data_IF_269597965261
#
_entry.id   IF_269597965261
#
_cell.length_a   1.000
_cell.length_b   1.000
_cell.length_c   1.000
_cell.angle_alpha   90.00
_cell.angle_beta   90.00
_cell.angle_gamma   90.00
#
_symmetry.space_group_name_H-M   'P 1'
#
loop_
_entity.id
_entity.type
_entity.pdbx_description
1 polymer ?
#
# COMPACT_ATOMS: atom_id res chain seq x y z
N UNK A 1 -0.25 24.92 -20.66
CA UNK A 1 0.51 24.56 -19.45
C UNK A 1 -0.37 23.20 -18.81
N UNK A 2 -1.83 23.12 -18.60
CA UNK A 2 -2.31 22.06 -18.14
C UNK A 2 -2.95 21.06 -18.60
N UNK A 3 -2.23 20.62 -19.84
CA UNK A 3 -2.25 19.11 -20.87
C UNK A 3 -1.08 18.23 -20.47
N UNK A 4 -0.09 18.78 -20.00
CA UNK A 4 0.76 17.78 -19.96
C UNK A 4 0.94 16.98 -18.92
N UNK A 5 -0.12 17.48 -17.48
CA UNK A 5 0.27 16.67 -16.26
C UNK A 5 -0.76 15.48 -16.40
N UNK A 6 -2.07 15.77 -16.64
CA UNK A 6 -3.29 14.40 -17.12
C UNK A 6 -2.51 13.57 -18.36
N UNK A 7 -1.36 13.23 -19.29
CA UNK A 7 -0.49 13.10 -19.84
C UNK A 7 0.39 11.86 -19.41
N UNK A 8 1.21 12.16 -18.58
CA UNK A 8 2.43 11.67 -17.36
C UNK A 8 1.06 10.87 -16.53
N UNK A 9 -0.02 11.10 -15.70
CA UNK A 9 -1.03 10.47 -14.83
C UNK A 9 -1.60 9.25 -15.38
N UNK A 10 -1.83 9.03 -16.80
CA UNK A 10 -1.84 7.78 -17.92
C UNK A 10 -1.45 7.05 -18.12
N UNK A 11 0.15 7.00 -17.77
CA UNK A 11 1.07 5.72 -17.48
C UNK A 11 0.98 4.92 -16.13
N UNK A 12 0.48 3.59 -15.87
CA UNK A 12 0.56 2.88 -14.90
C UNK A 12 1.42 3.31 -13.69
N UNK A 13 2.76 3.16 -14.81
CA UNK A 13 4.28 2.89 -13.97
C UNK A 13 4.73 4.57 -13.35
N UNK A 14 3.76 5.03 -13.59
CA UNK A 14 4.30 6.80 -13.20
C UNK A 14 3.00 7.00 -12.00
N UNK A 15 2.28 6.80 -12.43
CA UNK A 15 0.99 6.72 -10.75
C UNK A 15 1.94 5.20 -9.75
N UNK A 16 2.33 4.46 -10.09
CA UNK A 16 2.55 3.56 -8.67
C UNK A 16 3.83 4.38 -8.49
N UNK A 17 4.82 5.20 -9.04
CA UNK A 17 5.64 5.74 -8.24
C UNK A 17 5.49 6.75 -7.70
N UNK A 18 4.64 8.06 -8.05
CA UNK A 18 3.72 9.00 -7.59
C UNK A 18 3.02 8.47 -6.29
N UNK A 19 2.47 7.13 -6.04
CA UNK A 19 2.06 7.27 -4.95
C UNK A 19 2.59 6.45 -3.87
N UNK A 20 3.87 5.64 -4.38
CA UNK A 20 4.82 5.15 -3.62
C UNK A 20 5.45 6.33 -2.82
N UNK A 21 5.91 7.13 -3.50
CA UNK A 21 6.98 8.58 -2.95
C UNK A 21 5.65 9.19 -2.40
N UNK A 22 4.74 9.40 -2.58
CA UNK A 22 4.01 10.51 -1.46
C UNK A 22 3.42 9.59 -0.16
N UNK A 23 3.11 7.64 -0.48
CA UNK A 23 2.95 7.65 0.45
C UNK A 23 4.55 7.30 1.49
N UNK A 24 5.86 7.26 1.00
CA UNK A 24 7.16 7.13 2.06
C UNK A 24 6.83 8.78 2.53
N UNK A 25 6.85 10.01 1.72
CA UNK A 25 7.02 11.12 2.24
C UNK A 25 5.66 11.51 3.68
N UNK A 26 4.71 10.67 3.81
CA UNK A 26 3.26 11.04 4.28
C UNK A 26 4.05 10.18 5.84
N UNK A 27 4.42 9.22 5.69
CA UNK A 27 4.59 7.97 6.60
C UNK A 27 6.01 8.47 7.27
N UNK A 28 6.89 8.70 6.69
CA UNK A 28 7.99 9.63 6.80
C UNK A 28 8.18 10.17 7.95
N UNK A 29 7.13 11.24 7.64
CA UNK A 29 6.17 12.70 8.29
C UNK A 29 6.24 12.09 9.46
N UNK A 30 4.96 11.06 9.16
CA UNK A 30 4.57 10.50 10.68
C UNK A 30 5.18 9.99 11.99
N UNK A 31 5.60 9.01 11.22
CA UNK A 31 7.30 7.73 12.21
C UNK A 31 7.95 9.12 12.80
N UNK A 32 8.44 10.29 11.94
CA UNK A 32 9.21 11.60 12.90
C UNK A 32 8.66 11.82 13.82
N UNK A 33 6.74 12.19 13.38
CA UNK A 33 6.21 13.04 14.61
C UNK A 33 5.68 12.38 15.35
N UNK A 34 5.56 10.92 15.49
CA UNK A 34 5.18 10.12 16.42
C UNK A 34 6.25 10.11 17.90
N UNK A 35 7.45 9.68 16.95
CA UNK A 35 8.59 9.37 17.48
C UNK A 35 9.44 10.75 18.21
N UNK A 36 9.06 11.94 18.10
CA UNK A 36 9.33 13.23 18.20
C UNK A 36 10.38 13.44 19.53
N UNK A 37 9.88 12.47 21.02
CA UNK A 37 10.41 12.58 22.04
C UNK A 37 12.21 12.73 22.48
N UNK A 38 12.04 11.35 21.44
CA UNK A 38 14.08 11.30 20.77
C UNK A 38 14.20 11.80 19.12
N UNK A 39 15.08 12.49 18.92
CA UNK A 39 15.25 13.17 17.78
C UNK A 39 16.30 11.99 16.83
N UNK A 40 16.83 11.11 17.64
CA UNK A 40 17.66 9.94 17.05
C UNK A 40 16.80 9.04 16.67
N UNK A 41 16.18 8.48 17.34
CA UNK A 41 15.10 7.23 17.14
C UNK A 41 14.25 8.01 15.82
N UNK A 42 13.70 9.08 16.49
CA UNK A 42 12.57 9.68 15.11
C UNK A 42 13.12 9.47 14.09
N UNK A 43 14.32 10.00 13.31
CA UNK A 43 15.14 9.99 12.16
C UNK A 43 15.14 8.73 11.95
N UNK A 44 15.21 7.60 12.47
CA UNK A 44 16.32 6.81 12.23
C UNK A 44 13.97 5.49 12.20
N UNK A 45 13.13 5.77 12.81
CA UNK A 45 11.95 5.58 12.63
C UNK A 45 11.07 6.23 11.38
N UNK A 46 11.36 7.02 10.96
CA UNK A 46 11.19 7.74 9.92
C UNK A 46 11.64 7.19 8.58
N UNK A 47 12.78 7.13 8.57
CA UNK A 47 13.05 6.07 7.56
C UNK A 47 13.07 4.76 7.27
N UNK A 48 12.67 4.10 8.15
CA UNK A 48 12.15 2.67 8.32
C UNK A 48 10.85 2.74 7.82
N UNK A 49 10.08 3.38 8.32
CA UNK A 49 8.56 3.76 7.90
C UNK A 49 8.59 3.88 6.51
N UNK A 50 9.36 4.93 6.26
CA UNK A 50 9.30 5.81 5.08
C UNK A 50 9.51 4.66 3.52
N UNK A 51 10.70 3.71 3.96
CA UNK A 51 11.15 2.69 3.00
C UNK A 51 10.27 1.35 3.27
N UNK A 52 9.58 1.01 3.92
CA UNK A 52 8.38 -0.29 4.47
C UNK A 52 7.03 0.38 3.52
N UNK A 53 6.95 2.02 3.61
CA UNK A 53 5.67 1.90 2.63
C UNK A 53 6.11 2.04 1.18
N UNK A 54 7.63 2.66 0.63
CA UNK A 54 7.70 2.62 -0.38
C UNK A 54 7.81 1.46 -1.29
N UNK A 55 8.71 0.29 -0.18
CA UNK A 55 8.54 -0.88 -0.97
C UNK A 55 7.17 -1.67 -1.03
N UNK A 56 6.48 -1.53 0.44
CA UNK A 56 4.71 -2.59 0.17
C UNK A 56 3.88 -1.67 -0.45
N UNK A 57 4.07 -0.28 -0.95
CA UNK A 57 3.17 0.09 -2.45
C UNK A 57 3.48 -0.47 -3.34
N UNK A 58 4.64 -0.75 -3.89
CA UNK A 58 5.20 -0.52 -5.26
C UNK A 58 4.77 -2.30 -5.42
N UNK A 59 5.45 -3.50 -4.41
CA UNK A 59 5.40 -4.67 -4.64
C UNK A 59 3.91 -5.17 -3.97
N UNK A 60 3.08 -4.37 -3.20
CA UNK A 60 1.90 -5.27 -2.46
C UNK A 60 1.09 -4.49 -3.92
N UNK A 61 0.91 -3.54 -4.73
CA UNK A 61 -0.24 -3.29 -5.70
C UNK A 61 0.00 -4.74 -6.77
N UNK A 62 1.56 -5.30 -7.53
CA UNK A 62 1.50 -6.16 -7.85
C UNK A 62 1.72 -7.47 -7.52
N UNK A 63 1.64 -7.68 -6.49
CA UNK A 63 1.14 -8.70 -5.29
C UNK A 63 -0.40 -9.03 -5.18
N UNK A 64 -1.03 -8.11 -5.02
CA UNK A 64 -2.74 -8.07 -5.53
C UNK A 64 -3.18 -8.61 -6.33
N UNK A 65 -2.93 -7.86 -7.88
CA UNK A 65 -3.32 -8.15 -8.58
C UNK A 65 -2.84 -9.62 -9.19
N UNK A 66 -1.67 -9.96 -8.88
CA UNK A 66 -1.24 -11.09 -9.15
C UNK A 66 -1.99 -12.42 -8.69
N UNK A 67 -2.29 -12.42 -7.32
CA UNK A 67 -3.35 -13.24 -6.50
C UNK A 67 -4.44 -13.16 -6.46
N UNK A 68 -5.37 -11.97 -7.37
CA UNK A 68 -6.46 -11.79 -7.76
C UNK A 68 -6.79 -12.41 -8.79
N UNK A 69 -5.87 -12.18 -9.91
CA UNK A 69 -5.76 -13.01 -10.98
C UNK A 69 -5.79 -14.82 -10.68
N UNK A 70 -5.52 -15.36 -9.86
CA UNK A 70 -4.89 -16.64 -9.10
C UNK A 70 -6.14 -17.37 -8.10
N UNK A 71 -6.60 -16.72 -7.70
CA UNK A 71 -7.99 -17.07 -6.71
C UNK A 71 -9.25 -16.00 -6.47
N UNK A 72 -9.00 -14.62 -6.73
CA UNK A 72 -10.27 -13.59 -7.40
C UNK A 72 -11.45 -13.64 -7.78
N UNK A 73 -11.55 -14.78 -8.13
CA UNK A 73 -12.84 -15.35 -8.55
C UNK A 73 -13.99 -15.06 -7.59
N UNK A 74 -13.89 -15.80 -6.83
CA UNK A 74 -14.30 -15.64 -5.32
C UNK A 74 -14.48 -14.86 -4.27
N UNK A 75 -15.71 -14.82 -3.56
CA UNK A 75 -15.71 -13.57 -2.38
C UNK A 75 -14.25 -14.35 -1.42
N UNK A 76 -14.38 -15.32 -0.93
CA UNK A 76 -13.41 -15.75 -0.11
C UNK A 76 -12.07 -15.64 -0.47
N UNK A 77 -11.64 -15.57 -1.86
CA UNK A 77 -10.52 -15.49 -2.69
C UNK A 77 -10.26 -14.19 -2.68
N UNK A 78 -11.04 -13.26 -2.80
CA UNK A 78 -10.63 -11.61 -2.74
C UNK A 78 -10.73 -10.91 -1.00
N UNK A 79 -11.22 -12.42 -0.10
CA UNK A 79 -10.93 -11.75 1.58
C UNK A 79 -9.47 -12.35 1.34
N UNK A 80 -8.95 -13.13 0.97
CA UNK A 80 -7.62 -13.90 1.42
C UNK A 80 -6.59 -12.46 0.56
N UNK A 81 -7.34 -12.60 -0.70
CA UNK A 81 -5.72 -11.45 -1.38
C UNK A 81 -5.71 -10.64 0.06
N UNK A 82 -6.63 -9.52 0.08
CA UNK A 82 -6.30 -8.69 0.77
C UNK A 82 -5.90 -9.10 2.10
N UNK A 83 -6.22 -9.94 2.87
CA UNK A 83 -5.32 -10.57 4.15
C UNK A 83 -4.20 -10.78 3.91
N UNK A 84 -4.22 -11.29 2.93
CA UNK A 84 -2.41 -12.12 2.92
C UNK A 84 -1.40 -10.79 2.72
N UNK A 85 -1.77 -9.57 1.58
CA UNK A 85 -1.02 -8.72 1.02
C UNK A 85 -0.81 -8.03 2.38
N UNK A 86 -1.98 -7.37 3.09
CA UNK A 86 -1.68 -6.69 4.17
C UNK A 86 -0.99 -7.53 5.37
N UNK A 87 -1.15 -8.50 5.86
CA UNK A 87 -0.94 -9.43 7.00
C UNK A 87 0.96 -9.30 6.36
N UNK A 88 1.78 -9.56 5.25
CA UNK A 88 2.88 -9.50 5.01
C UNK A 88 3.42 -7.98 4.65
N UNK A 89 2.41 -6.69 4.70
CA UNK A 89 3.11 -5.63 5.00
C UNK A 89 3.24 -5.47 6.57
N UNK A 90 1.91 -5.88 6.93
CA UNK A 90 2.37 -5.49 8.77
C UNK A 90 3.24 -6.04 9.72
N UNK A 91 3.67 -7.35 9.09
CA UNK A 91 5.09 -7.71 9.42
C UNK A 91 5.81 -7.49 8.82
N UNK A 92 6.51 -6.87 7.93
CA UNK A 92 7.28 -6.29 7.14
C UNK A 92 7.73 -4.83 8.32
N UNK A 93 7.02 -4.30 8.52
CA UNK A 93 6.40 -2.89 9.04
C UNK A 93 6.67 -2.84 10.67
N UNK A 94 6.50 -4.08 11.08
CA UNK A 94 6.85 -5.04 12.83
C UNK A 94 8.45 -5.16 12.38
N UNK A 95 8.38 -5.92 11.69
CA UNK A 95 9.75 -6.10 12.00
C UNK A 95 11.16 -5.00 11.78
N UNK A 96 10.28 -4.11 10.30
CA UNK A 96 11.60 -2.62 10.56
C UNK A 96 11.61 -2.35 11.68
N UNK A 97 10.52 -1.71 12.60
CA UNK A 97 10.29 -0.95 13.46
C UNK A 97 11.19 -1.95 15.30
N UNK A 98 11.16 -3.15 15.01
CA UNK A 98 11.41 -3.72 15.67
C UNK A 98 13.44 -3.28 15.63
N UNK A 99 13.94 -4.13 14.84
CA UNK A 99 15.48 -3.52 14.42
C UNK A 99 15.37 -2.40 14.65
N UNK A 100 14.69 -1.45 14.29
CA UNK A 100 14.71 -0.14 14.53
C UNK A 100 15.00 0.79 15.78
N UNK A 101 14.41 -0.50 17.03
CA UNK A 101 14.38 0.24 18.11
C UNK A 101 13.03 0.90 18.37
N UNK A 102 12.10 1.15 17.72
CA UNK A 102 11.43 1.91 17.50
C UNK A 102 10.73 2.18 19.24
N UNK A 103 10.65 3.55 19.79
CA UNK A 103 10.15 3.69 20.83
C UNK A 103 8.43 3.59 20.92
N UNK A 104 7.59 4.12 19.86
CA UNK A 104 6.63 4.39 20.10
C UNK A 104 5.42 3.98 18.64
N UNK A 105 6.39 2.09 19.12
CA UNK A 105 5.99 0.98 18.00
C UNK A 105 4.05 1.30 17.59
N UNK A 106 3.36 1.39 18.18
CA UNK A 106 2.00 0.93 18.07
C UNK A 106 1.83 2.39 17.31
N UNK A 107 1.72 3.19 17.72
CA UNK A 107 1.54 5.11 17.42
C UNK A 107 2.02 4.93 15.75
N UNK A 108 3.06 4.49 15.67
CA UNK A 108 3.56 4.36 14.61
C UNK A 108 3.43 3.67 13.16
N UNK A 109 2.69 2.16 13.48
CA UNK A 109 2.29 1.73 12.77
C UNK A 109 1.28 1.29 12.60
N UNK A 110 0.16 1.49 13.55
CA UNK A 110 -1.41 0.89 13.39
C UNK A 110 -2.30 2.35 12.35
N UNK A 111 -2.11 3.39 12.51
CA UNK A 111 -2.62 4.37 11.46
C UNK A 111 -2.06 3.95 9.81
N UNK A 112 -0.79 3.64 9.84
CA UNK A 112 -0.04 3.01 8.60
C UNK A 112 -1.15 1.76 8.00
N UNK A 113 -1.22 1.16 9.06
CA UNK A 113 -1.92 -0.31 8.65
C UNK A 113 -3.19 -0.32 8.02
N UNK A 114 -4.23 0.64 8.92
CA UNK A 114 -5.85 0.54 8.60
C UNK A 114 -5.43 1.45 7.06
N UNK A 115 -4.97 2.19 6.89
CA UNK A 115 -4.73 3.22 5.78
C UNK A 115 -4.03 2.15 4.48
N UNK A 116 -3.07 0.71 4.88
CA UNK A 116 -2.91 -0.57 3.71
C UNK A 116 -3.93 -1.43 3.77
N UNK A 117 -5.11 -1.78 5.10
CA UNK A 117 -6.14 -2.47 4.60
C UNK A 117 -7.13 -1.76 3.68
N UNK A 118 -7.68 -0.62 4.22
CA UNK A 118 -8.38 0.13 3.23
C UNK A 118 -7.87 0.46 1.77
N UNK A 119 -6.43 0.45 1.32
CA UNK A 119 -6.19 0.31 0.63
C UNK A 119 -5.80 -0.43 -0.56
N UNK A 120 -5.41 -1.59 -0.12
CA UNK A 120 -5.98 -3.54 -0.36
C UNK A 120 -7.17 -3.48 -0.76
N UNK A 121 -8.25 -3.35 0.00
CA UNK A 121 -10.27 -3.85 0.08
C UNK A 121 -10.25 -3.15 -1.01
N UNK A 122 -9.75 -1.37 -0.83
CA UNK A 122 -10.70 -0.71 -2.10
C UNK A 122 -9.76 -1.14 -3.89
N UNK A 123 -8.47 -1.39 -3.84
CA UNK A 123 -8.04 -2.07 -4.94
C UNK A 123 -8.84 -3.34 -5.66
N UNK A 124 -8.90 -4.59 -4.49
CA UNK A 124 -9.71 -5.38 -4.92
C UNK A 124 -11.12 -5.54 -5.38
N UNK A 125 -11.67 -4.66 -4.76
CA UNK A 125 -12.97 -3.85 -5.12
C UNK A 125 -13.23 -3.60 -6.36
N UNK A 126 -12.27 -2.48 -7.15
CA UNK A 126 -11.36 -2.18 -8.24
C UNK A 126 -11.75 -3.12 -9.21
N UNK A 127 -10.52 -3.90 -9.05
CA UNK A 127 -10.37 -5.22 -9.69
C UNK A 127 -11.81 -6.35 -10.15
N UNK A 128 -12.47 -6.04 -9.54
CA UNK A 128 -13.58 -6.76 -9.50
C UNK A 128 -14.63 -6.34 -10.23
N UNK A 129 -15.12 -5.11 -10.16
CA UNK A 129 -15.65 -4.48 -10.99
C UNK A 129 -15.19 -4.50 -12.16
N UNK A 130 -13.74 -4.46 -12.77
CA UNK A 130 -13.22 -4.45 -14.06
C UNK A 130 -13.82 -5.45 -14.55
N UNK A 131 -13.07 -6.41 -14.32
CA UNK A 131 -13.23 -8.23 -14.45
C UNK A 131 -15.10 -8.26 -14.65
N UNK A 132 -15.86 -7.66 -13.40
CA UNK A 132 -17.37 -7.96 -13.89
C UNK A 132 -17.59 -7.33 -15.26
N UNK A 133 -17.16 -5.79 -15.22
CA UNK A 133 -17.48 -5.60 -16.86
C UNK A 133 -17.25 -5.85 -17.85
N UNK A 134 -15.86 -6.40 -18.16
CA UNK A 134 -15.48 -7.05 -19.00
C UNK A 134 -16.26 -8.38 -19.51
N UNK A 135 -16.47 -9.61 -18.32
CA UNK A 135 -17.27 -10.94 -18.73
C UNK A 135 -18.77 -10.56 -19.19
N UNK A 136 -19.36 -9.06 -18.22
CA UNK A 136 -20.71 -8.83 -19.06
C UNK A 136 -20.74 -8.25 -20.52
N UNK A 137 -19.43 -7.90 -20.88
CA UNK A 137 -19.72 -7.51 -22.43
C UNK A 137 -18.78 -8.69 -24.10
N UNK A 138 -18.27 -9.65 -23.51
CA UNK A 138 -18.29 -11.07 -24.02
C UNK A 138 -20.28 -11.26 -24.01
N UNK A 139 -20.66 -11.82 -23.47
CA UNK A 139 -21.47 -12.30 -22.95
C UNK A 139 -22.53 -11.78 -23.91
N UNK A 140 -22.49 -10.05 -24.13
CA UNK A 140 -23.30 -9.50 -24.89
C UNK A 140 -23.29 -9.64 -26.41
N UNK A 141 -21.81 -9.78 -26.65
CA UNK A 141 -21.44 -10.09 -28.16
C UNK A 141 -22.14 -11.55 -29.05
#
# INVERSE_FOLDING_TARGET
>A
MIKSAKQYLSIPRFRIIVAAISSAITWFAWAYWANRHDPQQAIVSAFYQGGVNLFTTAVGSSALEWLFNKMGDTIFGRISCVFIVSSCSLSLMLTAHLYAATPNLLLTVLPVYIVVLLFCSSYIIGLSKIKTNYDNQEVAT
#
